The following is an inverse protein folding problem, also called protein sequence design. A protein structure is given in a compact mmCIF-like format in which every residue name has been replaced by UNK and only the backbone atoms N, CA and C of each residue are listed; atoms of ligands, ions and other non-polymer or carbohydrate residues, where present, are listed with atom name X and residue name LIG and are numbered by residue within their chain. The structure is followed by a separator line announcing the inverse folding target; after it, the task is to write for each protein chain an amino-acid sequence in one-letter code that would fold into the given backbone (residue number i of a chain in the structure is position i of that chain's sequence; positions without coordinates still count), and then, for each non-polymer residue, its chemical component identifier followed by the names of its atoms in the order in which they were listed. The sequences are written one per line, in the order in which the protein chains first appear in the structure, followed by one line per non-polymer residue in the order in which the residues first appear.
data_IF_754243758670
#
_entry.id   IF_754243758670
#
_cell.length_a   1.000
_cell.length_b   1.000
_cell.length_c   1.000
_cell.angle_alpha   90.00
_cell.angle_beta   90.00
_cell.angle_gamma   90.00
#
_symmetry.space_group_name_H-M   'P 1'
#
loop_
_entity.id
_entity.type
_entity.pdbx_description
1 polymer ?
#
# COMPACT_ATOMS: atom_id res chain seq x y z
N UNK A 1 -47.68 -2.89 -15.23
CA UNK A 1 -47.44 -4.30 -15.55
C UNK A 1 -46.42 -4.83 -14.65
N UNK A 2 -46.19 -6.02 -14.11
CA UNK A 2 -45.44 -6.67 -12.86
C UNK A 2 -43.63 -6.43 -14.21
N UNK A 3 -43.85 -6.55 -15.11
CA UNK A 3 -42.29 -6.55 -15.83
C UNK A 3 -41.95 -5.02 -15.82
N UNK A 4 -42.57 -3.91 -15.56
CA UNK A 4 -42.24 -2.37 -16.01
C UNK A 4 -41.59 -2.22 -14.09
N UNK A 5 -42.58 -2.91 -13.42
CA UNK A 5 -41.96 -2.67 -11.91
C UNK A 5 -40.46 -3.63 -11.60
N UNK A 6 -40.14 -4.76 -12.26
CA UNK A 6 -39.37 -5.28 -12.02
C UNK A 6 -38.10 -4.82 -12.81
N UNK A 7 -38.06 -4.40 -13.97
CA UNK A 7 -37.34 -3.39 -15.08
C UNK A 7 -36.60 -2.00 -14.05
N UNK A 8 -37.67 -1.26 -13.13
CA UNK A 8 -37.45 0.07 -12.65
C UNK A 8 -36.62 -0.80 -11.24
N UNK A 9 -36.87 -1.64 -10.82
CA UNK A 9 -36.15 -2.21 -9.56
C UNK A 9 -35.18 -2.59 -10.35
N UNK A 10 -34.46 -3.33 -10.94
CA UNK A 10 -33.28 -3.32 -11.88
C UNK A 10 -32.38 -2.48 -11.83
N UNK A 11 -32.82 -0.97 -12.89
CA UNK A 11 -32.08 0.52 -12.79
C UNK A 11 -31.77 0.51 -11.57
N UNK A 12 -32.74 0.66 -10.18
CA UNK A 12 -32.51 0.98 -9.19
C UNK A 12 -31.16 0.59 -8.78
N UNK A 13 -31.19 -0.97 -8.78
CA UNK A 13 -30.05 -1.41 -8.32
C UNK A 13 -29.08 -1.78 -8.97
N UNK A 14 -28.65 -1.12 -10.70
CA UNK A 14 -27.81 -0.78 -10.81
C UNK A 14 -26.95 0.38 -10.77
N UNK A 15 -27.92 1.38 -10.82
CA UNK A 15 -27.27 2.73 -10.17
C UNK A 15 -26.44 2.72 -9.39
N UNK A 16 -27.21 2.01 -8.35
CA UNK A 16 -26.50 2.00 -6.59
C UNK A 16 -25.27 0.96 -6.77
N UNK A 17 -25.34 0.44 -7.71
CA UNK A 17 -23.95 -0.90 -7.49
C UNK A 17 -23.03 0.38 -8.74
N UNK A 18 -23.07 1.09 -9.61
CA UNK A 18 -22.53 2.01 -9.81
C UNK A 18 -21.96 3.58 -8.87
N UNK A 19 -22.86 3.41 -8.62
CA UNK A 19 -22.10 4.61 -7.05
C UNK A 19 -21.49 4.15 -6.11
N UNK A 20 -21.66 2.45 -6.08
CA UNK A 20 -20.85 1.97 -4.67
C UNK A 20 -19.28 1.69 -5.40
N UNK A 21 -19.39 1.46 -6.90
CA UNK A 21 -18.40 1.57 -7.84
C UNK A 21 -17.20 2.90 -7.72
N UNK A 22 -18.05 3.71 -7.95
CA UNK A 22 -17.42 5.00 -8.13
C UNK A 22 -16.73 5.43 -6.70
N UNK A 23 -17.55 5.44 -5.57
CA UNK A 23 -17.17 5.01 -3.69
C UNK A 23 -15.97 4.37 -3.51
N UNK A 24 -15.91 2.98 -4.46
CA UNK A 24 -14.52 1.92 -4.36
C UNK A 24 -13.53 3.09 -5.02
N UNK A 25 -13.75 3.41 -6.54
CA UNK A 25 -12.90 4.03 -6.94
C UNK A 25 -11.83 5.32 -6.30
N UNK A 26 -12.78 6.07 -5.48
CA UNK A 26 -12.31 7.09 -4.76
C UNK A 26 -11.51 6.58 -3.81
N UNK A 27 -11.84 5.41 -2.90
CA UNK A 27 -11.22 4.98 -1.59
C UNK A 27 -9.98 3.69 -2.26
N UNK A 28 -9.71 3.12 -3.43
CA UNK A 28 -8.42 3.21 -4.12
C UNK A 28 -7.59 4.04 -4.14
N UNK A 29 -7.80 5.75 -4.73
CA UNK A 29 -7.27 6.82 -4.85
C UNK A 29 -6.24 7.10 -3.70
N UNK A 30 -7.31 7.41 -2.43
CA UNK A 30 -7.16 7.31 -1.40
C UNK A 30 -5.78 6.19 -0.54
N UNK A 31 -5.98 4.88 -1.33
CA UNK A 31 -5.06 4.08 -0.53
C UNK A 31 -3.53 4.17 -1.70
N UNK A 32 -3.88 4.54 -2.63
CA UNK A 32 -3.00 4.85 -3.47
C UNK A 32 -1.66 5.89 -2.96
N UNK A 33 -2.67 7.31 -2.93
CA UNK A 33 -1.66 8.34 -1.73
C UNK A 33 -0.96 8.01 -0.81
N UNK A 34 -2.12 7.04 0.17
CA UNK A 34 -1.62 6.64 2.02
C UNK A 34 -0.10 5.46 1.16
N UNK A 35 -0.25 4.97 0.34
CA UNK A 35 1.71 4.16 -0.34
C UNK A 35 2.54 4.72 -0.73
N UNK A 36 2.18 5.64 -1.67
CA UNK A 36 2.89 6.81 -1.94
C UNK A 36 3.89 7.75 -0.33
N UNK A 37 2.61 8.39 0.30
CA UNK A 37 3.54 8.66 1.35
C UNK A 37 4.38 7.40 2.40
N UNK A 38 4.00 6.38 2.31
CA UNK A 38 4.49 5.51 3.04
C UNK A 38 6.05 4.70 2.05
N UNK A 39 6.29 5.11 0.85
CA UNK A 39 7.19 4.94 0.42
C UNK A 39 8.32 6.48 0.72
N UNK A 40 8.03 7.11 0.53
CA UNK A 40 8.40 8.73 1.12
C UNK A 40 8.95 8.34 2.14
N UNK A 41 7.80 8.24 3.24
CA UNK A 41 8.57 7.84 4.83
C UNK A 41 9.38 6.83 5.20
N UNK A 42 9.52 5.46 4.14
CA UNK A 42 10.54 4.51 4.27
C UNK A 42 11.98 4.77 3.98
N UNK A 43 11.83 5.60 2.11
CA UNK A 43 13.00 6.20 1.99
C UNK A 43 13.32 7.41 3.16
N UNK A 44 13.04 8.25 3.62
CA UNK A 44 13.38 8.89 5.24
C UNK A 44 14.72 7.92 6.00
N UNK A 45 13.84 7.37 6.29
CA UNK A 45 14.48 6.09 7.05
C UNK A 45 15.57 5.54 6.67
N UNK A 46 15.98 5.13 5.41
CA UNK A 46 16.44 4.53 4.50
C UNK A 46 18.29 5.46 4.91
N UNK A 47 17.60 6.82 4.66
CA UNK A 47 18.41 7.39 4.32
C UNK A 47 19.07 8.46 5.84
N UNK A 48 18.10 8.19 6.71
CA UNK A 48 18.82 8.24 7.64
C UNK A 48 19.45 7.10 8.80
N UNK A 49 19.05 6.09 8.03
CA UNK A 49 20.15 4.89 8.43
C UNK A 49 21.86 4.73 7.83
N UNK A 50 22.01 5.27 6.90
CA UNK A 50 22.99 5.70 6.01
C UNK A 50 23.37 6.31 6.55
N UNK A 51 23.23 7.72 7.13
CA UNK A 51 23.85 9.02 8.32
C UNK A 51 24.57 7.84 9.27
N UNK A 52 23.40 7.24 10.02
CA UNK A 52 23.98 6.54 11.05
C UNK A 52 24.96 5.53 11.11
N UNK A 53 24.98 4.87 9.75
CA UNK A 53 26.34 4.31 9.38
C UNK A 53 28.05 5.10 9.52
N UNK A 54 27.77 6.32 8.78
CA UNK A 54 29.05 7.38 8.90
C UNK A 54 28.91 7.69 10.32
N UNK A 55 28.31 8.27 11.09
CA UNK A 55 28.99 8.12 12.36
C UNK A 55 29.01 7.44 12.88
N UNK A 56 28.35 5.79 12.89
CA UNK A 56 29.53 4.53 13.84
C UNK A 56 30.42 4.85 13.39
N UNK A 57 30.99 4.44 11.71
CA UNK A 57 32.04 4.26 11.63
C UNK A 57 33.09 5.14 12.46
N UNK A 58 32.70 6.63 12.34
CA UNK A 58 33.35 7.29 13.26
C UNK A 58 34.43 7.58 14.45
N UNK A 59 32.44 7.09 15.25
CA UNK A 59 33.13 6.30 16.36
C UNK A 59 33.60 5.16 16.58
N UNK A 60 34.14 4.06 15.44
CA UNK A 60 34.66 3.13 15.63
C UNK A 60 36.34 3.31 15.36
N UNK A 61 36.79 4.32 14.65
CA UNK A 61 37.75 5.25 14.59
C UNK A 61 38.44 5.98 15.79
N UNK A 62 37.29 6.19 16.16
CA UNK A 62 38.18 6.77 17.28
C UNK A 62 37.93 6.05 18.90
N UNK A 63 37.52 5.02 18.69
CA UNK A 63 37.59 4.01 19.76
C UNK A 63 39.02 3.28 19.70
N UNK A 64 39.60 3.00 18.22
CA UNK A 64 40.46 2.42 17.42
C UNK A 64 41.97 3.23 18.56
N UNK A 65 41.49 4.39 17.86
CA UNK A 65 42.90 5.47 18.14
C UNK A 65 42.92 5.35 19.80
N UNK A 66 42.01 5.83 20.24
CA UNK A 66 42.13 5.41 21.81
C UNK A 66 42.47 4.49 22.69
N UNK A 67 42.02 3.29 21.68
CA UNK A 67 42.96 2.16 22.34
C UNK A 67 44.40 2.18 22.17
N UNK A 68 44.61 2.70 21.08
CA UNK A 68 45.89 3.38 20.57
C UNK A 68 46.53 3.76 21.43
N UNK A 69 46.32 5.04 21.53
CA UNK A 69 46.73 5.79 23.10
C UNK A 69 46.45 5.47 24.21
N UNK A 70 45.27 4.77 24.74
CA UNK A 70 46.03 4.10 26.04
C UNK A 70 47.09 2.88 26.17
N UNK A 71 47.10 2.18 25.10
CA UNK A 71 48.36 1.09 24.98
C UNK A 71 49.63 1.85 25.24
N UNK A 72 50.01 3.03 23.84
CA UNK A 72 50.91 3.68 24.08
C UNK A 72 51.27 4.22 25.54
N UNK A 73 50.10 5.49 26.32
CA UNK A 73 50.33 5.51 27.71
C UNK A 73 50.45 4.33 28.20
N UNK A 74 49.97 3.10 28.72
CA UNK A 74 50.75 2.11 29.30
C UNK A 74 51.94 1.75 29.32
N UNK A 75 52.32 1.85 27.74
CA UNK A 75 53.79 1.60 27.90
C UNK A 75 54.52 2.63 27.92
N UNK A 76 54.12 3.57 28.40
CA UNK A 76 55.35 5.26 28.95
C UNK A 76 55.33 5.14 30.42
N UNK A 77 54.15 4.69 30.93
CA UNK A 77 53.68 3.87 32.80
C UNK A 77 54.47 3.23 32.93
N UNK A 78 54.73 1.91 32.55
CA UNK A 78 55.50 1.32 32.84
C UNK A 78 57.10 1.58 32.65
N UNK A 79 57.67 2.12 31.81
CA UNK A 79 58.69 3.04 31.66
C UNK A 79 59.38 3.67 32.63
N UNK A 80 58.39 4.76 33.37
CA UNK A 80 58.22 5.46 35.05
C UNK A 80 58.59 4.46 35.81
N UNK A 81 58.52 3.47 35.94
CA UNK A 81 58.53 2.24 36.73
C UNK A 81 57.42 2.73 38.16
N UNK A 82 57.98 2.75 39.53
CA UNK A 82 57.00 3.48 40.77
C UNK A 82 56.46 4.59 40.23
N UNK A 83 56.61 5.66 39.74
CA UNK A 83 56.50 6.96 39.89
C UNK A 83 54.95 6.98 38.97
N UNK A 84 55.45 5.99 37.59
CA UNK A 84 54.01 5.58 36.45
C UNK A 84 52.59 4.70 37.08
N UNK A 85 52.87 4.01 38.23
CA UNK A 85 51.95 3.00 38.87
C UNK A 85 50.80 3.68 38.62
N UNK A 86 50.09 4.96 38.96
CA UNK A 86 48.90 5.67 38.67
C UNK A 86 48.58 5.74 37.64
N UNK A 87 49.51 6.26 36.75
CA UNK A 87 49.07 6.36 35.16
C UNK A 87 48.95 4.77 34.32
N UNK A 88 49.22 3.93 35.11
CA UNK A 88 49.32 2.49 34.43
C UNK A 88 47.80 2.13 34.39
N UNK A 89 47.57 2.24 35.59
CA UNK A 89 45.65 1.72 35.95
C UNK A 89 44.72 3.03 35.11
N UNK A 90 45.09 4.20 35.13
CA UNK A 90 44.49 4.91 34.13
C UNK A 90 44.30 4.75 32.74
N UNK A 91 45.38 4.43 32.30
CA UNK A 91 45.93 3.71 30.96
C UNK A 91 44.88 2.69 30.41
N UNK A 92 44.88 1.55 31.07
CA UNK A 92 44.37 0.20 31.29
C UNK A 92 42.99 0.26 31.33
N UNK A 93 42.20 1.44 32.26
CA UNK A 93 41.00 1.75 32.21
C UNK A 93 40.04 2.14 30.99
N UNK A 94 41.27 3.28 30.28
CA UNK A 94 40.51 3.93 29.00
C UNK A 94 40.74 3.01 27.84
N UNK A 95 41.88 2.14 27.89
CA UNK A 95 41.97 0.62 26.97
C UNK A 95 40.62 0.10 27.22
N UNK A 96 40.29 -0.59 28.01
CA UNK A 96 38.76 -1.28 27.91
C UNK A 96 37.45 -0.34 27.87
N UNK A 97 37.42 1.14 27.89
CA UNK A 97 36.58 1.84 27.62
C UNK A 97 36.47 1.90 26.37
N UNK A 98 37.75 1.79 25.35
CA UNK A 98 37.81 1.81 23.67
C UNK A 98 37.41 0.27 23.33
N UNK A 99 37.87 -0.77 24.02
CA UNK A 99 37.40 -2.46 23.73
C UNK A 99 35.79 -2.00 23.57
N UNK A 100 35.02 -1.71 24.94
CA UNK A 100 33.72 -1.73 25.06
C UNK A 100 33.19 -1.00 23.71
N UNK A 101 33.73 -0.05 23.54
CA UNK A 101 32.51 1.51 22.36
C UNK A 101 33.21 0.44 20.88
N UNK A 102 34.36 -0.29 20.74
CA UNK A 102 34.17 -1.15 19.44
C UNK A 102 33.09 -2.19 19.54
N UNK A 103 33.08 -2.86 20.77
CA UNK A 103 32.20 -4.18 20.73
C UNK A 103 30.53 -3.47 20.16
N UNK A 104 30.07 -2.12 21.12
CA UNK A 104 28.93 -1.77 21.13
C UNK A 104 28.78 -0.99 19.48
N UNK A 105 29.80 -0.61 18.85
CA UNK A 105 29.79 0.09 17.36
C UNK A 105 29.45 -1.33 16.58
N UNK A 106 30.33 -2.24 16.55
CA UNK A 106 29.65 -3.65 15.88
C UNK A 106 28.10 -3.87 16.00
N UNK A 107 27.53 -4.02 17.59
CA UNK A 107 26.53 -4.42 17.90
C UNK A 107 25.13 -3.26 17.18
N UNK A 108 26.01 -1.93 17.05
CA UNK A 108 25.29 -1.01 16.09
C UNK A 108 24.80 -1.15 14.47
N UNK A 109 25.99 -1.69 14.25
CA UNK A 109 26.18 -1.53 12.73
C UNK A 109 25.52 -2.92 12.61
N UNK A 110 25.16 -3.97 13.47
CA UNK A 110 24.46 -5.13 13.11
C UNK A 110 22.90 -4.43 13.30
N UNK A 111 22.19 -4.16 13.97
CA UNK A 111 21.27 -3.48 13.82
C UNK A 111 20.47 -2.60 12.87
N UNK A 112 21.40 -1.69 12.31
CA UNK A 112 21.26 -1.16 11.54
C UNK A 112 21.55 -1.48 10.13
N UNK A 113 22.35 -2.48 9.72
CA UNK A 113 21.95 -3.73 8.69
C UNK A 113 20.02 -4.37 8.85
N UNK A 114 19.81 -4.87 9.90
CA UNK A 114 18.76 -5.37 9.83
C UNK A 114 17.63 -3.94 9.58
N UNK A 115 17.46 -3.25 10.07
CA UNK A 115 16.82 -1.84 10.23
C UNK A 115 16.53 -1.62 7.86
N UNK A 116 18.22 -1.36 7.81
CA UNK A 116 18.11 -1.27 6.02
C UNK A 116 17.48 -3.03 5.55
N UNK A 117 17.73 -4.04 5.95
CA UNK A 117 16.86 -4.73 5.27
C UNK A 117 15.30 -4.60 5.50
N UNK A 118 14.66 -4.58 6.25
CA UNK A 118 13.23 -4.53 6.81
C UNK A 118 12.96 -2.91 6.10
N UNK A 119 13.52 -1.61 5.75
CA UNK A 119 13.53 -0.76 4.71
C UNK A 119 13.35 -1.15 3.51
N UNK A 120 13.73 -1.96 3.10
CA UNK A 120 14.04 -2.91 1.31
C UNK A 120 12.57 -3.61 1.47
N UNK A 121 12.61 -4.35 2.66
CA UNK A 121 11.07 -5.13 2.37
C UNK A 121 10.17 -4.29 2.32
N UNK A 122 9.81 -3.46 2.97
CA UNK A 122 9.03 -2.50 3.02
C UNK A 122 8.62 -1.76 1.57
N UNK A 123 9.29 -1.10 0.96
CA UNK A 123 9.49 -0.84 -0.23
C UNK A 123 8.82 -1.84 -1.03
N UNK A 124 9.52 -2.97 -1.40
CA UNK A 124 9.23 -4.00 -2.23
C UNK A 124 7.48 -4.19 -1.47
N UNK A 125 6.97 -4.42 -0.82
CA UNK A 125 5.85 -4.46 -0.42
C UNK A 125 4.75 -3.17 -0.92
N UNK A 126 5.41 -1.83 -0.79
CA UNK A 126 4.59 -0.56 -0.86
C UNK A 126 4.48 -0.70 -2.46
N UNK A 127 5.67 -1.16 -3.14
CA UNK A 127 5.31 -1.43 -5.10
C UNK A 127 4.36 -2.47 -5.47
N UNK A 128 4.58 -3.49 -4.61
CA UNK A 128 3.33 -4.68 -5.15
C UNK A 128 1.76 -4.02 -4.54
N UNK A 129 1.98 -3.31 -3.55
CA UNK A 129 0.50 -3.10 -3.28
C UNK A 129 0.47 -2.03 -3.98
N UNK A 130 0.89 -1.37 -4.68
CA UNK A 130 0.78 -0.04 -5.61
C UNK A 130 0.28 -0.81 -6.99
N UNK A 131 0.61 -2.08 -7.35
CA UNK A 131 0.47 -2.58 -8.82
C UNK A 131 -1.03 -3.57 -8.43
N UNK A 132 -1.07 -4.20 -6.96
CA UNK A 132 -2.58 -4.53 -6.84
C UNK A 132 -3.50 -3.32 -7.17
N UNK A 133 -3.54 -2.35 -6.49
CA UNK A 133 -4.48 -1.02 -6.29
C UNK A 133 -4.69 -0.52 -7.86
N UNK A 134 -3.66 -0.48 -8.71
CA UNK A 134 -3.91 -0.47 -10.49
C UNK A 134 -4.19 -1.46 -11.42
N UNK A 135 -4.22 -2.41 -11.08
CA UNK A 135 -5.16 -3.89 -10.88
C UNK A 135 -6.70 -3.95 -10.33
N UNK A 136 -6.75 -3.54 -9.43
CA UNK A 136 -8.09 -2.71 -8.52
C UNK A 136 -8.96 -2.12 -9.26
N UNK A 137 -8.54 -1.10 -9.53
CA UNK A 137 -9.11 0.28 -10.45
C UNK A 137 -9.33 -0.27 -11.58
N UNK A 138 -8.66 -1.18 -12.67
CA UNK A 138 -9.18 -1.74 -13.96
C UNK A 138 -10.40 -2.63 -13.90
N UNK A 139 -10.63 -3.12 -12.51
CA UNK A 139 -11.61 -3.77 -12.44
C UNK A 139 -12.99 -2.92 -12.27
N UNK A 140 -12.48 -2.04 -11.20
CA UNK A 140 -13.63 -0.86 -10.97
C UNK A 140 -14.23 -0.51 -12.30
N UNK A 141 -13.70 -0.08 -13.24
CA UNK A 141 -13.72 0.40 -14.30
C UNK A 141 -14.93 -0.38 -15.21
N UNK A 142 -14.06 -1.56 -15.31
CA UNK A 142 -14.91 -2.74 -16.18
C UNK A 142 -16.38 -2.71 -15.38
N UNK A 143 -16.71 -3.32 -14.22
CA UNK A 143 -17.41 -2.84 -13.28
C UNK A 143 -18.74 -1.84 -13.78
N UNK A 144 -18.44 -0.56 -13.73
CA UNK A 144 -19.15 0.58 -14.20
C UNK A 144 -19.20 0.32 -15.93
N UNK A 145 -18.58 0.14 -16.33
CA UNK A 145 -18.97 -0.16 -17.91
C UNK A 145 -19.80 -1.20 -18.21
N UNK A 146 -19.99 -2.37 -17.15
CA UNK A 146 -20.75 -3.15 -17.10
C UNK A 146 -22.11 -2.93 -16.53
N UNK A 147 -22.22 -2.46 -15.11
CA UNK A 147 -23.43 -1.51 -14.97
C UNK A 147 -24.35 -0.35 -16.15
N UNK A 148 -23.56 0.03 -17.21
CA UNK A 148 -23.98 0.88 -17.89
C UNK A 148 -24.53 0.36 -19.15
N UNK A 149 -23.74 -1.08 -19.62
CA UNK A 149 -24.64 -2.38 -20.53
C UNK A 149 -25.53 -2.43 -19.86
N UNK A 150 -25.89 -3.08 -18.48
CA UNK A 150 -27.09 -3.50 -18.10
C UNK A 150 -28.03 -2.53 -18.14
N UNK A 151 -27.63 -1.03 -17.60
CA UNK A 151 -28.86 0.04 -17.77
C UNK A 151 -29.67 0.15 -19.28
N UNK A 152 -28.54 0.40 -20.37
CA UNK A 152 -28.78 0.24 -21.79
C UNK A 152 -29.98 -0.78 -22.31
N UNK A 153 -29.06 -2.09 -21.50
CA UNK A 153 -30.31 -3.57 -22.18
C UNK A 153 -31.59 -3.49 -21.57
N UNK A 154 -31.76 -2.76 -20.03
CA UNK A 154 -33.00 -2.78 -19.36
C UNK A 154 -34.19 -1.63 -20.66
N UNK A 155 -33.30 -0.39 -20.75
CA UNK A 155 -34.00 0.41 -21.32
C UNK A 155 -34.67 -0.54 -22.69
N UNK A 156 -34.05 -0.44 -23.67
CA UNK A 156 -33.97 -1.58 -25.00
C UNK A 156 -35.27 -3.09 -24.85
N UNK A 157 -34.88 -3.38 -23.64
CA UNK A 157 -35.83 -4.32 -22.73
C UNK A 157 -37.51 -3.71 -22.68
N UNK A 158 -37.77 -2.37 -22.22
CA UNK A 158 -38.67 -1.74 -21.79
C UNK A 158 -39.31 -1.48 -23.40
N UNK A 159 -38.48 -0.61 -24.10
CA UNK A 159 -38.95 -0.66 -25.69
C UNK A 159 -39.77 -1.89 -26.35
N UNK A 160 -39.29 -2.91 -26.55
CA UNK A 160 -39.65 -4.09 -26.57
C UNK A 160 -41.14 -4.47 -26.27
N UNK A 161 -40.93 -4.62 -24.77
CA UNK A 161 -42.70 -4.85 -24.05
C UNK A 161 -43.82 -3.86 -24.26
N UNK A 162 -43.42 -2.14 -25.03
CA UNK A 162 -43.99 -1.55 -25.26
C UNK A 162 -44.64 -1.59 -26.04
N UNK A 163 -43.68 -2.17 -27.10
CA UNK A 163 -43.93 -3.11 -28.85
C UNK A 163 -44.66 -3.63 -28.49
N UNK A 164 -44.58 -4.74 -27.74
CA UNK A 164 -45.52 -6.30 -27.37
C UNK A 164 -46.93 -5.73 -27.03
N UNK A 165 -46.99 -5.11 -25.86
CA UNK A 165 -48.37 -4.27 -25.57
C UNK A 165 -48.90 -3.88 -27.21
N UNK A 166 -48.29 -2.71 -27.29
CA UNK A 166 -48.89 -2.74 -28.48
C UNK A 166 -49.60 -4.08 -29.53
N UNK A 167 -48.97 -4.81 -29.99
CA UNK A 167 -49.33 -6.41 -30.78
C UNK A 167 -50.56 -6.65 -30.25
N UNK A 168 -50.53 -7.17 -28.93
CA UNK A 168 -51.02 -7.76 -28.10
C UNK A 168 -52.79 -6.83 -28.38
N UNK A 169 -52.76 -5.69 -28.37
CA UNK A 169 -53.79 -4.48 -28.57
C UNK A 169 -54.47 -5.34 -30.10
N UNK A 170 -53.57 -4.54 -30.93
CA UNK A 170 -53.90 -4.76 -32.37
C UNK A 170 -54.57 -6.73 -32.33
N UNK A 171 -54.18 -7.80 -31.85
CA UNK A 171 -54.39 -8.97 -31.88
C UNK A 171 -56.08 -8.95 -31.09
N UNK A 172 -56.52 -8.33 -30.16
CA UNK A 172 -57.71 -7.96 -29.96
C UNK A 172 -58.52 -7.19 -30.19
N UNK A 173 -58.16 -6.37 -30.94
CA UNK A 173 -59.23 -5.94 -32.13
C UNK A 173 -59.76 -6.88 -32.98
N UNK A 174 -58.39 -7.49 -33.91
CA UNK A 174 -59.39 -8.37 -34.66
C UNK A 174 -59.93 -9.85 -34.11
N UNK A 175 -59.37 -9.91 -33.06
CA UNK A 175 -60.08 -11.16 -32.61
C UNK A 175 -61.41 -10.47 -32.44
N UNK A 176 -61.92 -9.52 -31.62
CA UNK A 176 -63.36 -8.79 -31.87
C UNK A 176 -63.98 -8.77 -32.72
N UNK A 177 -63.17 -8.21 -34.04
CA UNK A 177 -63.74 -8.12 -35.11
C UNK A 177 -64.25 -9.31 -35.57
N UNK A 178 -63.70 -10.27 -35.23
CA UNK A 178 -63.79 -12.02 -36.00
C UNK A 178 -64.99 -12.53 -35.43
N UNK A 179 -65.06 -12.31 -33.93
CA UNK A 179 -66.36 -12.60 -33.44
C UNK A 179 -67.13 -11.82 -32.95
N UNK A 180 -67.55 -10.64 -33.80
CA UNK A 180 -69.15 -10.02 -34.27
C UNK A 180 -68.92 -10.54 -35.64
N UNK A 181 -68.03 -10.81 -36.65
CA UNK A 181 -68.52 -11.42 -37.76
C UNK A 181 -68.72 -12.84 -37.94
N UNK A 182 -69.02 -13.69 -37.19
CA UNK A 182 -69.13 -14.72 -36.61
C UNK A 182 -70.50 -14.98 -36.14
N UNK A 183 -71.25 -13.83 -35.70
CA UNK A 183 -72.26 -13.47 -34.67
C UNK A 183 -73.28 -13.11 -35.64
N UNK A 184 -72.98 -12.61 -37.03
CA UNK A 184 -74.07 -11.84 -38.03
C UNK A 184 -73.90 -13.25 -39.87
N UNK A 185 -73.44 -14.03 -39.20
CA UNK A 185 -73.67 -15.47 -40.33
C UNK A 185 -74.61 -16.58 -39.16
#
# INVERSE_FOLDING_TARGET
SRVKQKMNETVAISEKGRQDMERVSIALESIEESIHNLEAAVNKVGNASGEIVQIINLIGEIADETNLLSLNASIEAARAGEAGKGFAVVASEIGKLANNSTESVANITALITEINNLVGDAVRQASGSAEDISGSADLIHTAVDTFDVIFKNIQDTGALISEMAGKINEVDEVATNVAAISEEQ
#
